data_IF_065400938817
#
_entry.id   IF_065400938817
#
_cell.length_a   1.000
_cell.length_b   1.000
_cell.length_c   1.000
_cell.angle_alpha   90.00
_cell.angle_beta   90.00
_cell.angle_gamma   90.00
#
_symmetry.space_group_name_H-M   'P 1'
#
loop_
_entity.id
_entity.type
_entity.pdbx_description
1 polymer ?
#
# COMPACT_ATOMS: atom_id res chain seq x y z
N UNK A 1 -62.12 17.74 -77.58
CA UNK A 1 -60.84 17.74 -77.35
C UNK A 1 -60.35 18.88 -76.23
N UNK A 2 -60.23 18.57 -75.08
CA UNK A 2 -60.14 19.84 -74.37
C UNK A 2 -59.38 19.12 -73.28
N UNK A 3 -58.15 19.58 -73.23
CA UNK A 3 -57.10 19.84 -72.34
C UNK A 3 -57.62 20.40 -70.62
N UNK A 4 -57.68 19.50 -69.78
CA UNK A 4 -57.87 20.02 -68.18
C UNK A 4 -56.51 20.24 -67.95
N UNK A 5 -55.70 21.78 -67.51
CA UNK A 5 -54.87 21.78 -66.94
C UNK A 5 -54.89 21.76 -65.56
N UNK A 6 -54.53 21.11 -64.38
CA UNK A 6 -54.39 20.63 -63.24
C UNK A 6 -52.94 21.60 -62.66
N UNK A 7 -53.43 22.74 -61.90
CA UNK A 7 -52.46 23.71 -60.92
C UNK A 7 -52.16 22.52 -59.70
N UNK A 8 -51.01 22.41 -59.37
CA UNK A 8 -50.15 22.05 -57.93
C UNK A 8 -50.16 22.84 -57.46
N UNK A 9 -51.07 23.22 -55.74
CA UNK A 9 -50.27 24.29 -55.02
C UNK A 9 -48.99 23.18 -53.82
N UNK A 10 -47.96 24.17 -53.69
CA UNK A 10 -46.85 24.03 -53.14
C UNK A 10 -47.36 24.83 -51.99
N UNK A 11 -47.65 24.07 -50.90
CA UNK A 11 -47.36 24.15 -49.36
C UNK A 11 -46.40 24.08 -49.21
N UNK A 12 -45.53 25.08 -48.44
CA UNK A 12 -44.49 25.14 -47.99
C UNK A 12 -44.48 25.50 -46.19
N UNK A 13 -43.79 24.10 -45.91
CA UNK A 13 -44.15 23.99 -44.43
C UNK A 13 -42.59 24.01 -43.91
N UNK A 14 -42.44 24.96 -43.24
CA UNK A 14 -41.32 25.56 -42.61
C UNK A 14 -40.96 24.59 -41.62
N UNK A 15 -40.49 23.69 -41.20
CA UNK A 15 -40.29 22.66 -40.63
C UNK A 15 -39.24 23.37 -39.38
N UNK A 16 -39.90 23.56 -38.35
CA UNK A 16 -38.56 23.65 -37.33
C UNK A 16 -37.87 22.75 -36.67
N UNK A 17 -36.86 23.09 -37.04
CA UNK A 17 -35.83 21.71 -36.40
C UNK A 17 -35.36 22.18 -34.65
N UNK A 18 -36.10 21.95 -34.52
CA UNK A 18 -35.99 21.55 -32.81
C UNK A 18 -34.84 20.81 -33.04
N UNK A 19 -33.53 20.96 -32.55
CA UNK A 19 -32.60 20.83 -31.92
C UNK A 19 -32.90 20.06 -30.74
N UNK A 20 -33.35 19.12 -30.45
CA UNK A 20 -33.60 18.02 -29.45
C UNK A 20 -32.04 17.96 -28.64
N UNK A 21 -31.57 18.19 -28.18
CA UNK A 21 -30.00 17.75 -27.40
C UNK A 21 -30.77 16.38 -26.92
N UNK A 22 -30.93 15.71 -27.20
CA UNK A 22 -30.69 13.84 -27.11
C UNK A 22 -29.61 13.90 -26.46
N UNK A 23 -29.32 14.65 -25.23
CA UNK A 23 -28.34 13.75 -24.14
C UNK A 23 -29.15 12.37 -23.81
N UNK A 24 -28.42 11.56 -24.72
CA UNK A 24 -28.71 10.18 -24.50
C UNK A 24 -27.40 10.22 -23.14
N UNK A 25 -28.34 10.10 -21.91
CA UNK A 25 -28.08 9.80 -20.83
C UNK A 25 -27.91 8.40 -21.02
N UNK A 26 -26.29 7.92 -20.78
CA UNK A 26 -25.65 6.50 -20.74
C UNK A 26 -26.31 6.17 -19.38
N UNK A 27 -27.67 5.59 -19.20
CA UNK A 27 -28.31 4.86 -18.55
C UNK A 27 -28.05 3.44 -18.24
N UNK A 28 -26.96 3.48 -17.30
CA UNK A 28 -26.02 2.19 -17.58
C UNK A 28 -26.96 1.22 -17.03
N UNK A 29 -26.73 0.44 -17.27
CA UNK A 29 -28.20 -0.93 -16.98
C UNK A 29 -27.86 -1.08 -15.35
N UNK A 30 -29.23 -0.96 -14.98
CA UNK A 30 -28.98 -1.00 -13.26
C UNK A 30 -28.37 -2.82 -12.66
N UNK A 31 -27.13 -2.16 -12.25
CA UNK A 31 -26.23 -3.44 -11.34
C UNK A 31 -27.73 -4.70 -10.87
N UNK A 32 -27.41 -5.38 -11.51
CA UNK A 32 -27.91 -7.06 -10.80
C UNK A 32 -27.89 -7.64 -9.79
N UNK A 33 -27.84 -8.16 -8.83
CA UNK A 33 -27.57 -9.43 -8.13
C UNK A 33 -27.57 -10.33 -8.84
N UNK A 34 -26.20 -11.30 -8.29
CA UNK A 34 -25.65 -12.13 -8.87
C UNK A 34 -24.75 -11.50 -10.63
N UNK A 35 -24.55 -10.49 -10.78
CA UNK A 35 -23.43 -10.11 -11.70
C UNK A 35 -22.15 -10.09 -10.89
N UNK A 36 -20.80 -10.23 -11.57
CA UNK A 36 -19.47 -10.21 -10.93
C UNK A 36 -18.87 -8.50 -10.45
N UNK A 37 -19.02 -8.25 -9.18
CA UNK A 37 -18.05 -7.27 -9.07
C UNK A 37 -16.73 -6.71 -9.56
N UNK A 38 -16.22 -5.67 -9.84
CA UNK A 38 -15.46 -5.47 -11.29
C UNK A 38 -14.49 -3.97 -10.08
N UNK A 39 -13.58 -3.80 -9.81
CA UNK A 39 -12.84 -3.28 -9.13
C UNK A 39 -11.46 -2.52 -9.67
N UNK A 40 -11.26 -1.60 -9.63
CA UNK A 40 -10.21 -0.76 -9.34
C UNK A 40 -9.34 -0.55 -8.74
N UNK A 41 -8.58 -0.19 -8.31
CA UNK A 41 -6.88 0.23 -7.32
C UNK A 41 -6.59 1.61 -7.45
N UNK A 42 -6.11 1.66 -5.95
CA UNK A 42 -5.68 3.33 -6.17
C UNK A 42 -4.60 3.27 -4.96
N UNK A 43 -3.56 4.01 -5.11
CA UNK A 43 -2.49 4.16 -3.67
C UNK A 43 -2.23 5.47 -3.59
N UNK A 44 -3.30 5.99 -2.50
CA UNK A 44 -2.85 7.62 -2.26
C UNK A 44 -1.48 8.08 -1.74
N UNK A 45 -0.51 8.22 -2.91
CA UNK A 45 0.77 8.60 -2.44
C UNK A 45 0.82 10.29 -2.89
N UNK A 46 -0.15 10.44 -3.01
CA UNK A 46 -0.20 11.84 -4.16
C UNK A 46 0.32 11.99 -4.83
N UNK A 47 1.08 13.75 -5.35
CA UNK A 47 1.66 13.43 -6.88
C UNK A 47 2.71 12.96 -7.23
N UNK A 48 2.91 12.29 -7.68
CA UNK A 48 3.97 11.40 -8.41
C UNK A 48 4.08 11.22 -9.78
N UNK A 49 5.62 11.83 -10.24
CA UNK A 49 5.67 11.35 -11.75
C UNK A 49 7.60 10.52 -11.57
N UNK A 50 6.99 9.71 -12.45
CA UNK A 50 7.88 9.01 -12.66
C UNK A 50 9.33 9.02 -12.97
N UNK A 51 10.39 8.50 -11.55
CA UNK A 51 11.79 8.79 -12.34
C UNK A 51 11.98 7.67 -12.85
N UNK A 52 12.75 7.47 -14.09
CA UNK A 52 13.16 5.81 -15.05
C UNK A 52 14.01 4.74 -14.19
N UNK A 53 13.41 3.91 -14.30
CA UNK A 53 13.77 2.16 -13.93
C UNK A 53 14.56 1.66 -13.14
N UNK A 54 13.34 1.32 -12.44
CA UNK A 54 13.97 -0.06 -11.85
C UNK A 54 12.67 -0.96 -11.52
N UNK A 55 12.30 -2.37 -11.91
CA UNK A 55 11.55 -3.21 -11.72
C UNK A 55 11.87 -4.43 -10.77
N UNK A 56 10.67 -4.57 -9.69
CA UNK A 56 10.31 -5.36 -8.88
C UNK A 56 9.10 -5.21 -7.99
N UNK A 57 8.93 -6.04 -7.86
CA UNK A 57 7.33 -5.95 -7.09
C UNK A 57 7.32 -4.59 -5.71
N UNK A 58 5.95 -4.37 -5.65
CA UNK A 58 5.27 -3.66 -5.03
C UNK A 58 6.66 -2.58 -4.72
N UNK A 59 6.73 -1.17 -5.34
CA UNK A 59 7.76 -0.87 -5.37
C UNK A 59 8.05 0.81 -4.62
N UNK A 60 8.55 0.55 -3.90
CA UNK A 60 9.48 2.14 -2.85
C UNK A 60 9.70 3.02 -4.35
N UNK A 61 8.93 3.74 -4.59
CA UNK A 61 9.76 4.82 -5.55
C UNK A 61 11.27 5.54 -5.22
N UNK A 62 11.76 6.17 -5.99
CA UNK A 62 12.42 7.39 -5.75
C UNK A 62 11.86 8.59 -4.94
N UNK A 63 12.55 8.86 -3.94
CA UNK A 63 11.97 10.12 -3.24
C UNK A 63 11.60 11.01 -3.86
N UNK A 64 10.33 11.77 -3.56
CA UNK A 64 9.60 13.12 -3.63
C UNK A 64 9.54 14.14 -2.50
N UNK A 65 9.56 15.28 -2.61
CA UNK A 65 9.73 16.20 -1.66
C UNK A 65 8.19 15.76 -0.14
N UNK A 66 7.76 15.37 -0.27
CA UNK A 66 6.45 14.82 0.52
C UNK A 66 6.53 13.23 0.54
N UNK A 67 7.69 12.47 0.41
CA UNK A 67 7.99 11.12 0.86
C UNK A 67 8.09 10.24 0.02
N UNK A 68 8.37 8.99 0.20
CA UNK A 68 8.93 8.13 -0.77
C UNK A 68 7.39 7.12 -1.22
N UNK A 69 7.12 7.32 -2.45
CA UNK A 69 6.08 7.12 -2.60
C UNK A 69 5.28 5.18 -2.81
N UNK A 70 5.19 4.48 -3.04
CA UNK A 70 4.49 3.28 -2.89
C UNK A 70 3.68 2.82 -4.20
N UNK A 71 4.15 2.09 -4.85
CA UNK A 71 3.64 1.52 -6.21
C UNK A 71 3.26 0.56 -6.85
N UNK A 72 2.39 0.21 -7.78
CA UNK A 72 1.84 -1.12 -7.55
C UNK A 72 3.05 -2.10 -8.66
N UNK A 73 3.49 -3.33 -8.56
CA UNK A 73 4.30 -4.01 -9.42
C UNK A 73 4.07 -4.39 -10.72
N UNK A 74 5.00 -3.59 -11.46
CA UNK A 74 4.44 -3.77 -12.99
C UNK A 74 3.62 -5.59 -13.18
N UNK A 75 4.50 -6.55 -12.53
CA UNK A 75 4.38 -7.69 -13.00
C UNK A 75 2.98 -8.32 -12.11
N UNK A 76 2.52 -7.34 -11.31
CA UNK A 76 0.93 -7.35 -10.53
C UNK A 76 1.39 -7.68 -9.32
N UNK A 77 0.56 -7.44 -8.20
CA UNK A 77 0.40 -7.55 -6.61
C UNK A 77 -0.92 -8.13 -6.20
N UNK A 78 -1.45 -8.89 -5.28
CA UNK A 78 -2.24 -9.53 -5.40
C UNK A 78 -2.96 -9.68 -3.63
N UNK A 79 -4.20 -9.28 -3.74
CA UNK A 79 -5.16 -8.06 -3.08
C UNK A 79 -5.93 -9.34 -2.51
N UNK A 80 -6.57 -9.70 -0.87
CA UNK A 80 -7.46 -10.19 -0.44
C UNK A 80 -9.16 -9.14 -0.88
N UNK A 81 -9.97 -9.01 -0.58
CA UNK A 81 -11.30 -8.80 -1.05
C UNK A 81 -12.18 -8.77 -0.14
N UNK A 82 -12.64 -8.61 0.62
CA UNK A 82 -14.17 -8.95 1.65
C UNK A 82 -15.17 -8.24 1.45
N UNK A 83 -16.40 -8.91 1.04
CA UNK A 83 -17.57 -8.15 1.09
C UNK A 83 -18.74 -9.12 1.86
N UNK A 84 -18.86 -8.22 3.51
CA UNK A 84 -20.12 -9.21 3.94
C UNK A 84 -21.13 -9.40 3.16
N UNK A 85 -21.63 -8.40 2.73
CA UNK A 85 -22.96 -8.26 1.33
C UNK A 85 -22.75 -9.40 0.28
N UNK A 86 -22.05 -9.89 -0.05
CA UNK A 86 -21.36 -10.15 -1.40
C UNK A 86 -23.13 -11.96 -1.50
N UNK A 87 -22.54 -12.07 -2.30
CA UNK A 87 -23.97 -13.20 -2.80
C UNK A 87 -23.49 -14.33 -2.60
N UNK A 88 -24.05 -14.81 -2.26
CA UNK A 88 -23.88 -16.56 -1.44
C UNK A 88 -22.95 -16.76 -0.60
N UNK A 89 -21.59 -17.87 -0.07
CA UNK A 89 -21.35 -18.33 0.83
C UNK A 89 -19.63 -17.42 0.41
N UNK A 90 -19.31 -17.11 -0.36
CA UNK A 90 -17.59 -16.50 -1.08
C UNK A 90 -17.92 -14.83 -0.55
N UNK A 91 -17.53 -14.99 0.71
CA UNK A 91 -17.65 -13.55 0.93
C UNK A 91 -16.48 -12.71 1.14
N UNK A 92 -14.84 -13.93 0.84
CA UNK A 92 -13.67 -12.98 0.30
C UNK A 92 -13.09 -13.73 -1.10
N UNK A 93 -12.41 -12.84 -1.93
CA UNK A 93 -11.89 -13.70 -3.10
C UNK A 93 -10.51 -12.97 -3.09
N UNK A 94 -9.32 -13.29 -3.40
CA UNK A 94 -8.22 -12.84 -3.83
C UNK A 94 -8.11 -12.23 -5.35
N UNK A 95 -6.97 -11.48 -5.60
CA UNK A 95 -7.46 -10.87 -6.96
C UNK A 95 -5.66 -10.28 -7.09
N UNK A 96 -5.77 -10.21 -8.10
CA UNK A 96 -4.52 -9.48 -8.75
C UNK A 96 -4.44 -7.96 -9.16
N UNK A 97 -3.93 -7.02 -8.95
CA UNK A 97 -3.49 -5.65 -9.65
C UNK A 97 -2.83 -5.54 -10.83
N UNK A 98 -3.50 -5.18 -11.90
CA UNK A 98 -2.44 -4.88 -12.97
C UNK A 98 -2.56 -3.07 -13.06
N UNK A 99 -0.96 -2.71 -12.95
CA UNK A 99 -1.11 -1.30 -12.26
C UNK A 99 -0.94 -1.02 -13.56
N UNK A 100 -1.73 0.48 -13.85
CA UNK A 100 -1.58 1.33 -15.43
C UNK A 100 -0.05 1.70 -15.41
N UNK A 101 0.41 1.31 -16.61
CA UNK A 101 2.47 1.84 -17.07
C UNK A 101 1.59 3.11 -18.19
N UNK A 102 0.85 3.42 -18.69
CA UNK A 102 0.51 4.46 -19.69
C UNK A 102 0.79 5.51 -18.93
N UNK A 103 -0.06 6.02 -17.72
CA UNK A 103 -0.68 8.01 -17.38
C UNK A 103 0.32 7.82 -16.45
N UNK A 104 0.12 9.60 -16.29
CA UNK A 104 1.16 9.89 -15.38
C UNK A 104 0.77 9.80 -13.87
N UNK A 105 -0.15 8.76 -13.88
CA UNK A 105 0.30 8.18 -12.51
C UNK A 105 0.47 6.56 -12.44
N UNK A 106 1.32 6.63 -12.87
CA UNK A 106 1.97 5.06 -13.28
C UNK A 106 2.36 4.55 -12.22
N UNK A 107 1.99 3.22 -12.43
CA UNK A 107 1.83 2.08 -11.47
C UNK A 107 1.19 2.88 -10.00
N UNK A 108 0.71 3.85 -9.77
CA UNK A 108 -0.63 4.17 -8.96
C UNK A 108 -1.37 3.62 -8.79
N UNK A 109 -2.42 3.68 -9.70
CA UNK A 109 -3.32 2.84 -10.38
C UNK A 109 -3.63 1.87 -11.26
N UNK A 110 -4.63 0.97 -11.18
CA UNK A 110 -4.47 -0.17 -12.04
C UNK A 110 -6.38 -0.90 -11.88
N UNK A 111 -5.91 -1.99 -12.76
CA UNK A 111 -7.58 -2.44 -12.70
C UNK A 111 -6.73 -3.73 -11.83
N UNK A 112 -8.15 -4.57 -11.14
CA UNK A 112 -7.94 -5.27 -10.66
C UNK A 112 -8.73 -6.66 -11.24
N UNK A 113 -8.31 -7.97 -11.50
CA UNK A 113 -8.50 -9.00 -11.92
C UNK A 113 -8.37 -10.13 -11.03
N UNK A 114 -9.73 -11.28 -11.50
CA UNK A 114 -9.45 -12.50 -10.50
C UNK A 114 -8.24 -13.13 -10.73
N UNK A 115 -7.76 -14.07 -9.59
CA UNK A 115 -6.88 -14.89 -9.59
C UNK A 115 -7.61 -16.00 -9.63
N UNK A 116 -8.52 -16.24 -9.44
CA UNK A 116 -9.65 -17.54 -9.63
C UNK A 116 -10.63 -17.45 -10.00
N UNK A 117 -11.60 -17.85 -11.77
CA UNK A 117 -12.28 -16.95 -11.89
C UNK A 117 -13.54 -17.98 -11.29
N UNK A 118 -13.76 -19.52 -10.47
CA UNK A 118 -14.18 -19.70 -9.38
C UNK A 118 -14.55 -19.31 -8.26
N UNK A 119 -13.44 -17.95 -8.00
CA UNK A 119 -13.95 -17.43 -6.56
C UNK A 119 -14.03 -16.02 -6.87
N UNK A 120 -15.09 -15.57 -7.24
CA UNK A 120 -15.40 -14.01 -7.57
C UNK A 120 -16.95 -13.35 -6.65
N UNK A 121 -16.53 -12.41 -6.34
CA UNK A 121 -17.35 -11.43 -5.57
C UNK A 121 -18.64 -11.56 -6.40
N UNK A 122 -19.55 -11.49 -5.68
CA UNK A 122 -20.61 -11.17 -6.67
C UNK A 122 -21.82 -10.03 -5.89
N UNK A 123 -22.39 -9.34 -6.60
CA UNK A 123 -23.24 -8.38 -6.24
C UNK A 123 -24.64 -9.61 -5.26
N UNK A 124 -24.70 -8.73 -3.77
CA UNK A 124 -25.49 -9.96 -3.65
C UNK A 124 -27.06 -8.72 -3.64
N UNK A 125 -28.07 -8.86 -2.57
CA UNK A 125 -29.38 -8.51 -2.64
C UNK A 125 -29.70 -6.91 -2.65
N UNK A 126 -29.08 -6.64 -1.36
CA UNK A 126 -28.56 -5.16 -0.60
C UNK A 126 -28.32 -4.34 -1.83
N UNK A 127 -28.81 -3.30 -1.47
CA UNK A 127 -28.29 -1.77 -2.16
C UNK A 127 -26.85 -1.22 -1.82
N UNK A 128 -26.71 -1.47 -0.37
CA UNK A 128 -25.32 -1.01 0.21
C UNK A 128 -24.25 -2.10 0.41
N UNK A 129 -23.40 -1.99 -0.27
CA UNK A 129 -22.12 -2.82 0.04
C UNK A 129 -20.88 -2.55 0.79
N UNK A 130 -20.01 -3.17 1.51
CA UNK A 130 -19.33 -2.78 2.11
C UNK A 130 -17.58 -3.72 1.58
N UNK A 131 -16.81 -2.96 1.16
CA UNK A 131 -15.52 -3.38 0.26
C UNK A 131 -14.84 -3.24 1.47
N UNK A 132 -13.70 -4.69 1.99
CA UNK A 132 -12.90 -4.41 2.70
C UNK A 132 -11.35 -4.97 1.73
N UNK A 133 -10.22 -4.21 1.54
CA UNK A 133 -9.41 -4.83 0.67
C UNK A 133 -8.11 -5.02 1.47
N UNK A 134 -7.42 -5.89 1.33
CA UNK A 134 -5.60 -6.04 1.64
C UNK A 134 -4.74 -6.27 0.90
N UNK A 135 -3.40 -5.62 0.92
CA UNK A 135 -2.35 -6.05 0.52
C UNK A 135 -1.15 -6.24 1.86
N UNK A 136 -0.45 -7.51 1.66
CA UNK A 136 -0.65 -8.60 0.33
C UNK A 136 -1.84 -9.54 0.78
N UNK A 137 -2.17 -10.68 0.10
CA UNK A 137 -3.19 -11.46 -0.23
C UNK A 137 -2.94 -12.78 0.86
N UNK A 138 -1.45 -12.30 1.20
CA UNK A 138 -0.54 -13.53 1.57
C UNK A 138 -1.62 -14.29 3.27
N UNK A 139 -1.90 -15.30 3.39
CA UNK A 139 -2.40 -15.87 4.62
C UNK A 139 -1.63 -16.09 5.42
N UNK A 140 -0.13 -16.20 5.38
CA UNK A 140 0.59 -15.78 7.05
C UNK A 140 0.65 -14.76 7.48
N UNK A 141 -0.10 -13.26 6.79
CA UNK A 141 0.30 -11.98 7.33
C UNK A 141 -1.31 -11.72 7.62
N UNK A 142 -2.15 -11.67 7.31
CA UNK A 142 -3.82 -11.84 6.81
C UNK A 142 -4.36 -13.23 7.39
N UNK A 143 -4.40 -13.72 8.62
CA UNK A 143 -4.77 -14.55 9.47
C UNK A 143 -5.99 -14.68 10.29
N UNK A 144 -6.96 -15.22 10.64
CA UNK A 144 -8.63 -15.39 11.46
C UNK A 144 -9.34 -14.41 10.96
N UNK A 145 -9.52 -13.51 9.37
CA UNK A 145 -10.57 -12.76 9.01
C UNK A 145 -11.66 -13.20 9.51
N UNK A 146 -12.65 -12.43 10.68
CA UNK A 146 -13.76 -13.16 11.08
C UNK A 146 -14.54 -11.78 10.61
N UNK A 147 -16.16 -12.03 9.89
CA UNK A 147 -16.94 -10.85 9.77
C UNK A 147 -17.65 -10.95 10.95
N UNK A 148 -18.07 -9.73 11.27
CA UNK A 148 -19.27 -9.41 13.13
C UNK A 148 -19.53 -8.01 12.55
N UNK A 149 -21.31 -8.52 12.19
CA UNK A 149 -21.80 -7.60 12.12
C UNK A 149 -21.42 -6.67 10.71
N UNK A 150 -20.96 -5.45 10.95
CA UNK A 150 -20.23 -4.29 9.98
C UNK A 150 -18.89 -4.06 9.60
N UNK A 151 -18.35 -4.78 10.75
CA UNK A 151 -16.39 -5.07 11.04
C UNK A 151 -16.19 -5.88 10.14
N UNK A 152 -14.93 -5.53 9.70
CA UNK A 152 -14.05 -7.08 9.59
C UNK A 152 -12.92 -6.46 10.58
N UNK A 153 -12.90 -8.07 11.44
CA UNK A 153 -11.88 -8.12 12.22
C UNK A 153 -10.94 -9.02 11.76
N UNK A 154 -9.10 -9.07 11.66
CA UNK A 154 -8.45 -9.92 11.29
C UNK A 154 -7.29 -10.18 12.23
N UNK A 155 -5.70 -10.79 12.08
CA UNK A 155 -4.92 -10.89 12.67
C UNK A 155 -3.86 -10.67 11.98
N UNK A 156 -2.64 -9.32 11.98
CA UNK A 156 -1.89 -9.43 11.28
C UNK A 156 -0.77 -9.59 11.70
N UNK A 157 -0.05 -10.31 11.17
CA UNK A 157 1.28 -10.76 11.89
C UNK A 157 2.64 -10.08 11.29
N UNK A 158 3.04 -9.20 11.76
CA UNK A 158 4.42 -8.67 11.37
C UNK A 158 5.90 -9.30 12.01
N UNK A 159 6.66 -10.08 11.46
CA UNK A 159 8.09 -10.97 11.54
C UNK A 159 8.82 -10.13 12.03
N UNK A 160 9.48 -10.13 13.47
CA UNK A 160 10.67 -9.66 13.72
C UNK A 160 11.67 -9.91 13.00
N UNK A 161 11.62 -10.84 12.27
CA UNK A 161 12.93 -10.92 11.49
C UNK A 161 12.72 -9.83 9.88
N UNK A 162 13.18 -9.43 9.48
CA UNK A 162 12.79 -8.67 8.00
C UNK A 162 13.78 -8.59 7.11
N UNK A 163 14.08 -9.57 6.55
CA UNK A 163 14.97 -9.92 5.80
C UNK A 163 14.76 -9.06 4.44
N UNK A 164 15.49 -8.54 3.62
CA UNK A 164 15.83 -8.17 2.14
C UNK A 164 15.79 -8.64 1.22
N UNK A 165 14.86 -8.59 0.26
CA UNK A 165 15.09 -9.91 -1.18
C UNK A 165 16.46 -9.72 -1.79
N UNK A 166 17.19 -8.87 -1.31
CA UNK A 166 18.24 -8.15 -2.34
C UNK A 166 18.75 -6.97 -2.14
N UNK A 167 20.09 -6.20 -2.83
CA UNK A 167 20.84 -5.52 -2.97
C UNK A 167 20.67 -4.78 -4.25
N UNK A 168 20.99 -3.40 -4.31
CA UNK A 168 21.55 -3.24 -5.08
C UNK A 168 22.38 -1.68 -4.93
N UNK A 169 23.06 -0.79 -6.38
CA UNK A 169 24.07 0.58 -5.83
C UNK A 169 24.07 0.95 -6.99
N UNK A 170 23.80 2.49 -6.28
CA UNK A 170 23.49 4.11 -7.03
C UNK A 170 24.51 4.38 -6.70
N UNK A 171 25.38 5.04 -7.80
CA UNK A 171 26.42 5.95 -7.48
C UNK A 171 25.48 7.71 -7.78
N UNK A 172 26.07 8.58 -7.15
CA UNK A 172 25.28 9.83 -7.84
C UNK A 172 26.70 10.48 -8.45
N UNK A 173 26.84 10.77 -9.58
CA UNK A 173 27.22 10.89 -10.69
C UNK A 173 27.83 12.58 -10.02
N UNK A 174 27.16 13.43 -9.40
CA UNK A 174 27.72 14.67 -9.15
C UNK A 174 28.75 14.90 -7.84
N UNK A 175 28.28 13.86 -7.07
CA UNK A 175 29.16 13.76 -5.80
C UNK A 175 30.14 12.77 -5.55
N UNK A 176 29.80 11.71 -6.36
CA UNK A 176 30.37 10.71 -6.22
C UNK A 176 30.38 9.25 -4.85
N UNK A 177 28.84 10.04 -4.35
CA UNK A 177 28.65 8.93 -3.09
C UNK A 177 27.64 7.79 -3.60
N UNK A 178 28.33 6.65 -3.14
CA UNK A 178 27.45 5.20 -2.98
C UNK A 178 26.53 4.82 -2.66
N UNK A 179 25.02 4.87 -3.24
CA UNK A 179 24.49 4.27 -1.59
C UNK A 179 24.26 2.87 -2.47
N UNK A 180 24.20 1.70 -1.18
CA UNK A 180 23.28 0.33 -1.39
C UNK A 180 22.28 0.40 -0.62
N UNK A 181 21.23 0.33 -1.09
CA UNK A 181 19.95 0.08 -0.66
C UNK A 181 19.48 -1.72 -1.03
N UNK A 182 19.16 -1.86 -0.29
CA UNK A 182 17.82 -2.91 0.14
C UNK A 182 16.90 -2.95 -0.96
N UNK A 183 17.24 -4.33 -1.30
CA UNK A 183 15.48 -4.65 -1.94
C UNK A 183 14.18 -4.80 -1.08
N UNK A 184 13.68 -4.60 -0.73
CA UNK A 184 12.34 -4.51 0.57
C UNK A 184 11.80 -6.18 0.16
N UNK A 185 11.74 -6.40 1.24
CA UNK A 185 10.62 -7.41 0.75
C UNK A 185 9.21 -6.94 0.80
N UNK A 186 8.29 -6.76 -0.07
CA UNK A 186 6.85 -6.14 0.34
C UNK A 186 6.12 -7.11 0.58
N UNK A 187 6.16 -8.02 1.25
CA UNK A 187 5.05 -8.67 2.09
C UNK A 187 4.68 -7.93 3.09
N UNK A 188 6.02 -7.49 3.64
CA UNK A 188 5.54 -6.36 5.04
C UNK A 188 5.25 -5.16 4.58
N UNK A 189 4.51 -4.29 3.94
CA UNK A 189 4.12 -3.33 3.26
C UNK A 189 3.07 -3.68 3.35
N UNK A 190 2.31 -3.44 4.79
CA UNK A 190 0.87 -3.95 4.39
C UNK A 190 0.09 -2.93 4.53
N UNK A 191 -1.22 -2.91 3.58
CA UNK A 191 -1.57 -2.52 3.05
C UNK A 191 -3.25 -2.76 3.12
N UNK A 192 -4.20 -1.63 3.38
CA UNK A 192 -5.41 -1.92 3.36
C UNK A 192 -6.87 -0.55 2.80
N UNK A 193 -7.79 -0.94 2.11
CA UNK A 193 -8.45 -0.08 1.85
C UNK A 193 -10.22 -0.99 2.34
N UNK A 194 -10.89 0.57 2.27
CA UNK A 194 -12.33 0.63 2.44
C UNK A 194 -13.06 0.96 1.68
N UNK A 195 -14.26 0.37 0.95
CA UNK A 195 -14.78 1.52 0.19
C UNK A 195 -16.34 1.32 0.51
N UNK A 196 -17.44 1.84 0.51
CA UNK A 196 -19.01 1.73 0.57
C UNK A 196 -19.62 1.98 -0.40
N UNK A 197 -20.23 1.31 -1.09
CA UNK A 197 -21.15 1.91 -2.66
C UNK A 197 -22.59 1.26 -2.52
N UNK A 198 -23.41 2.52 -2.97
CA UNK A 198 -24.72 1.82 -3.22
C UNK A 198 -25.15 1.29 -4.32
N UNK A 199 -25.67 0.37 -4.92
CA UNK A 199 -25.70 -0.38 -6.47
C UNK A 199 -26.69 0.56 -7.37
N UNK A 200 -27.27 1.26 -6.41
CA UNK A 200 -28.50 1.97 -7.11
C UNK A 200 -27.90 3.41 -7.65
N UNK A 201 -27.14 3.58 -7.17
CA UNK A 201 -26.23 5.03 -7.06
C UNK A 201 -24.49 4.77 -8.08
N UNK A 202 -23.61 3.48 -8.32
CA UNK A 202 -22.83 3.66 -8.86
C UNK A 202 -22.64 3.58 -10.43
N UNK A 203 -22.28 4.70 -10.70
CA UNK A 203 -21.78 5.07 -12.23
C UNK A 203 -21.19 4.56 -12.55
N UNK A 204 -21.06 3.53 -13.40
CA UNK A 204 -20.12 2.66 -13.90
C UNK A 204 -19.85 1.18 -13.40
N UNK A 205 -19.12 0.38 -13.71
CA UNK A 205 -19.35 -0.80 -13.23
C UNK A 205 -18.45 -1.17 -11.99
N UNK A 206 -16.78 -0.12 -12.03
CA UNK A 206 -15.80 -0.27 -11.19
C UNK A 206 -16.02 0.02 -9.46
N UNK A 207 -15.49 -0.30 -8.64
CA UNK A 207 -15.22 0.00 -7.70
C UNK A 207 -13.74 0.58 -7.74
N UNK A 208 -13.66 1.58 -6.88
CA UNK A 208 -12.28 1.82 -6.68
C UNK A 208 -11.83 1.38 -5.31
N UNK A 209 -10.98 1.27 -5.22
CA UNK A 209 -9.74 1.13 -3.93
C UNK A 209 -8.91 2.05 -3.26
N UNK A 210 -8.90 2.50 -2.24
CA UNK A 210 -8.05 3.38 -2.31
C UNK A 210 -7.16 3.17 -1.52
N UNK A 211 -5.65 2.38 -1.58
CA UNK A 211 -5.47 1.64 -0.33
C UNK A 211 -4.40 2.64 0.18
N UNK A 212 -4.64 2.14 1.60
CA UNK A 212 -3.17 3.17 2.92
C UNK A 212 -2.36 2.53 3.23
N UNK A 213 -1.42 2.74 3.96
CA UNK A 213 -0.40 2.21 4.21
C UNK A 213 -1.19 1.53 5.89
N UNK A 214 -0.73 0.33 6.47
CA UNK A 214 -1.10 -0.05 7.64
C UNK A 214 0.12 -0.01 8.52
N UNK A 215 1.17 -0.50 8.13
CA UNK A 215 2.66 -0.44 9.02
C UNK A 215 3.24 0.85 8.75
N UNK A 216 3.67 1.22 9.47
CA UNK A 216 5.12 2.32 9.55
C UNK A 216 6.39 2.04 9.08
N UNK A 217 6.77 2.62 8.57
CA UNK A 217 8.23 2.00 7.80
C UNK A 217 9.35 3.09 8.02
N UNK A 218 10.67 2.44 8.83
CA UNK A 218 12.02 3.19 8.76
C UNK A 218 12.98 3.13 8.31
N UNK A 219 12.88 4.41 6.94
CA UNK A 219 13.89 4.00 5.97
C UNK A 219 15.34 4.41 6.91
N UNK A 220 16.28 3.72 7.25
CA UNK A 220 17.11 4.24 7.97
C UNK A 220 18.97 3.82 7.05
N UNK A 221 19.39 5.23 7.09
CA UNK A 221 20.56 5.72 6.64
C UNK A 221 21.77 5.30 7.50
N UNK A 222 22.76 4.09 7.04
CA UNK A 222 24.00 3.95 7.90
C UNK A 222 25.02 4.32 6.88
N UNK A 223 25.81 5.87 7.47
CA UNK A 223 27.03 6.16 6.74
C UNK A 223 28.18 5.39 6.79
N UNK A 224 28.97 4.90 5.73
CA UNK A 224 30.63 4.12 6.11
C UNK A 224 31.30 5.30 6.96
N UNK A 225 32.42 4.76 6.90
CA UNK A 225 33.39 5.36 7.87
C UNK A 225 34.28 6.79 7.42
N UNK A 226 34.56 7.23 7.95
CA UNK A 226 34.94 8.97 7.42
C UNK A 226 36.04 8.63 6.80
N UNK A 227 36.94 7.76 7.55
CA UNK A 227 38.69 7.79 6.75
C UNK A 227 38.18 6.79 5.26
N UNK A 228 39.41 7.73 4.15
CA UNK A 228 39.42 6.74 2.69
C UNK A 228 39.62 5.85 2.95
N UNK A 229 40.83 4.80 3.97
CA UNK A 229 40.74 3.78 3.91
C UNK A 229 40.02 2.67 4.72
N UNK A 230 39.51 2.89 5.41
CA UNK A 230 38.44 2.40 6.24
C UNK A 230 36.98 1.60 5.46
N UNK A 231 37.24 0.09 6.11
CA UNK A 231 36.31 -0.72 5.29
C UNK A 231 35.29 -1.49 6.66
N UNK A 232 34.10 -1.22 6.83
CA UNK A 232 33.64 -1.54 7.72
C UNK A 232 32.40 -3.01 7.37
N UNK A 233 32.00 -3.95 7.48
CA UNK A 233 31.20 -5.54 6.95
C UNK A 233 30.14 -5.08 7.96
N UNK A 234 28.65 -4.52 7.54
CA UNK A 234 27.86 -4.84 8.31
C UNK A 234 27.15 -6.36 7.78
N UNK A 235 26.66 -7.11 9.20
CA UNK A 235 26.20 -8.33 9.07
C UNK A 235 24.86 -8.50 9.40
N UNK A 236 24.44 -7.95 10.13
CA UNK A 236 23.06 -7.55 11.02
C UNK A 236 22.82 -6.46 11.43
N UNK A 237 21.38 -5.90 11.75
CA UNK A 237 21.02 -5.05 12.63
C UNK A 237 20.04 -5.34 13.00
N UNK A 238 19.66 -5.11 14.43
CA UNK A 238 18.78 -4.99 15.58
C UNK A 238 18.43 -3.85 15.65
N UNK A 239 16.92 -3.54 16.17
CA UNK A 239 16.22 -2.62 16.26
C UNK A 239 15.56 -2.88 17.21
N UNK A 240 15.23 -1.69 18.80
CA UNK A 240 14.70 -2.17 19.68
C UNK A 240 13.97 -1.12 20.06
N UNK A 241 13.07 -0.49 20.85
CA UNK A 241 12.57 0.23 21.68
C UNK A 241 13.40 0.44 22.91
N UNK A 242 13.68 1.69 23.42
CA UNK A 242 14.49 1.84 24.46
C UNK A 242 13.42 1.45 26.14
N UNK A 243 12.09 1.52 25.65
CA UNK A 243 11.07 1.38 26.32
C UNK A 243 10.75 -0.19 26.12
N UNK A 244 10.79 -0.64 27.44
CA UNK A 244 10.54 -2.26 27.33
C UNK A 244 8.95 -2.90 26.92
N UNK A 245 8.04 -1.69 27.63
CA UNK A 245 6.49 -2.04 27.36
C UNK A 245 5.89 -2.04 26.01
N UNK A 246 6.85 -1.55 25.00
CA UNK A 246 6.80 -1.22 23.58
C UNK A 246 7.19 -2.58 22.62
N UNK A 247 6.06 -3.11 21.66
CA UNK A 247 6.17 -4.01 20.45
C UNK A 247 6.41 -3.64 19.64
N UNK A 248 7.05 -3.77 18.43
CA UNK A 248 7.40 -3.30 17.23
C UNK A 248 7.05 -4.92 15.78
N UNK A 249 6.79 -5.80 16.52
CA UNK A 249 6.57 -6.47 15.55
C UNK A 249 5.77 -7.93 16.46
N UNK A 250 5.24 -8.93 15.80
CA UNK A 250 4.21 -9.59 15.75
C UNK A 250 3.10 -9.93 15.93
N UNK A 251 2.06 -10.96 16.39
CA UNK A 251 0.40 -10.61 15.91
C UNK A 251 -0.36 -9.39 16.79
N UNK A 252 -1.02 -8.80 15.29
CA UNK A 252 -1.86 -7.60 16.22
C UNK A 252 -3.16 -7.64 15.36
N UNK A 253 -4.37 -7.80 16.64
CA UNK A 253 -5.64 -7.99 15.97
C UNK A 253 -5.94 -6.56 15.43
N UNK A 254 -6.80 -6.68 14.78
CA UNK A 254 -7.35 -4.90 13.78
C UNK A 254 -8.69 -5.27 13.62
N UNK A 255 -9.50 -4.51 13.24
CA UNK A 255 -10.44 -4.20 13.17
C UNK A 255 -10.92 -2.94 12.46
N UNK A 256 -11.33 -2.91 11.21
CA UNK A 256 -11.92 -2.03 10.36
C UNK A 256 -13.38 -1.70 10.63
N UNK A 257 -13.41 -0.95 11.12
CA UNK A 257 -14.53 0.03 11.38
C UNK A 257 -15.29 0.83 10.84
N UNK A 258 -16.45 0.52 9.72
CA UNK A 258 -17.02 1.47 8.73
C UNK A 258 -17.32 2.86 10.05
N UNK A 259 -17.69 4.23 8.41
CA UNK A 259 -17.96 5.40 9.15
C UNK A 259 -19.44 5.12 10.19
N UNK A 260 -19.34 5.38 10.74
CA UNK A 260 -20.36 5.64 11.56
C UNK A 260 -21.68 6.65 10.68
N UNK A 261 -23.11 6.22 10.63
CA UNK A 261 -23.82 6.65 9.56
C UNK A 261 -24.23 8.36 9.70
N UNK A 262 -23.99 8.72 11.24
CA UNK A 262 -24.03 9.88 11.56
C UNK A 262 -22.79 10.59 11.33
N UNK A 263 -21.37 10.23 10.64
CA UNK A 263 -20.22 10.82 10.69
C UNK A 263 -20.29 12.17 9.66
N UNK A 264 -19.69 12.62 9.80
CA UNK A 264 -19.52 13.80 8.71
C UNK A 264 -18.64 13.61 7.88
N UNK A 265 -17.70 12.57 7.91
CA UNK A 265 -17.09 11.53 6.84
C UNK A 265 -17.22 10.40 6.85
N UNK A 266 -17.04 9.94 5.43
CA UNK A 266 -17.20 9.12 5.21
C UNK A 266 -15.57 7.73 5.32
N UNK A 267 -14.94 8.24 6.19
CA UNK A 267 -13.54 7.53 6.77
C UNK A 267 -14.31 6.84 7.73
N UNK A 268 -13.34 5.10 7.54
CA UNK A 268 -13.46 4.15 7.99
C UNK A 268 -12.16 4.32 8.60
N UNK A 269 -12.35 3.62 10.30
CA UNK A 269 -11.27 3.46 11.06
C UNK A 269 -10.60 2.31 11.29
N UNK A 270 -9.03 2.44 11.55
CA UNK A 270 -8.95 1.02 12.06
C UNK A 270 -8.52 0.96 13.77
N UNK A 271 -8.89 -0.06 14.06
CA UNK A 271 -8.63 -0.63 15.47
C UNK A 271 -7.64 -1.41 16.08
N UNK A 272 -6.30 -1.36 16.56
CA UNK A 272 -5.33 -1.97 16.77
C UNK A 272 -5.60 -2.42 18.00
N UNK A 273 -5.31 -3.69 18.53
CA UNK A 273 -5.21 -4.20 19.67
C UNK A 273 -3.86 -4.77 19.73
N UNK A 274 -3.11 -4.81 20.75
CA UNK A 274 -1.70 -5.28 21.21
C UNK A 274 -2.08 -6.44 21.75
N UNK A 275 -1.85 -7.70 21.43
CA UNK A 275 -1.24 -8.88 22.50
C UNK A 275 -0.34 -8.55 23.36
N UNK A 276 -0.40 -9.42 24.59
CA UNK A 276 0.58 -9.48 25.67
C UNK A 276 1.76 -8.86 25.00
N UNK A 277 2.94 -8.28 25.41
CA UNK A 277 3.96 -7.52 25.06
C UNK A 277 4.88 -9.03 25.64
N UNK A 278 5.21 -9.47 24.32
CA UNK A 278 6.49 -11.01 24.62
C UNK A 278 7.72 -10.18 23.88
N UNK A 279 8.92 -10.74 24.48
CA UNK A 279 10.17 -10.63 24.16
C UNK A 279 10.95 -10.57 22.71
N UNK A 280 10.16 -11.37 21.85
CA UNK A 280 10.72 -12.01 20.71
C UNK A 280 10.06 -10.97 19.60
N UNK A 281 8.91 -10.38 20.26
CA UNK A 281 8.47 -9.17 19.03
C UNK A 281 8.96 -7.73 19.47
N UNK A 282 9.75 -7.54 20.49
CA UNK A 282 10.37 -6.25 20.99
C UNK A 282 11.14 -5.56 19.83
N UNK A 283 11.43 -6.32 19.29
CA UNK A 283 12.89 -6.38 18.12
C UNK A 283 12.66 -6.93 16.57
N UNK A 284 13.16 -5.72 15.83
CA UNK A 284 13.56 -6.07 14.38
C UNK A 284 14.46 -6.46 14.09
N UNK A 285 14.99 -7.87 13.37
CA UNK A 285 16.36 -8.12 12.97
C UNK A 285 16.28 -8.22 11.26
N UNK A 286 17.88 -7.54 11.08
CA UNK A 286 17.67 -7.53 9.53
C UNK A 286 19.13 -7.65 9.05
N UNK A 287 18.99 -8.77 8.56
CA UNK A 287 20.30 -9.54 8.01
C UNK A 287 20.78 -8.59 6.94
N UNK A 288 22.06 -8.14 6.70
CA UNK A 288 22.41 -7.39 5.75
C UNK A 288 23.23 -8.41 5.16
N UNK A 289 22.87 -9.37 4.45
CA UNK A 289 23.71 -10.48 3.97
C UNK A 289 23.33 -10.41 2.16
N UNK A 290 24.55 -10.43 1.16
CA UNK A 290 24.17 -10.58 -0.22
C UNK A 290 23.86 -12.02 -0.48
N UNK A 291 23.49 -12.46 -1.47
CA UNK A 291 23.60 -13.52 -2.18
C UNK A 291 24.09 -14.92 -1.70
N UNK A 292 25.56 -14.64 -1.55
CA UNK A 292 26.73 -15.45 -1.43
C UNK A 292 27.10 -15.49 -0.13
N UNK A 293 26.12 -15.17 0.80
CA UNK A 293 25.97 -14.73 2.23
C UNK A 293 27.01 -14.18 3.30
N UNK A 294 27.09 -13.46 2.41
CA UNK A 294 28.28 -12.30 2.96
C UNK A 294 28.14 -10.66 3.07
N UNK A 295 28.69 -10.63 4.25
CA UNK A 295 28.13 -9.00 5.01
C UNK A 295 27.99 -7.96 3.97
N UNK A 296 27.47 -7.10 4.06
CA UNK A 296 27.14 -5.75 3.25
C UNK A 296 28.86 -4.60 3.65
N UNK A 297 29.64 -4.56 2.50
CA UNK A 297 31.11 -3.55 2.98
C UNK A 297 30.28 -2.34 2.35
N UNK A 298 31.22 -1.45 3.44
CA UNK A 298 31.00 -0.06 3.25
C UNK A 298 32.06 1.02 3.55
N UNK A 299 32.62 1.42 2.53
CA UNK A 299 33.72 2.22 2.31
C UNK A 299 33.52 3.72 2.41
N UNK A 300 34.67 4.49 2.77
CA UNK A 300 34.74 5.81 2.68
C UNK A 300 33.56 6.28 1.40
N UNK A 301 32.49 7.31 1.67
CA UNK A 301 31.65 7.54 0.82
C UNK A 301 30.21 6.96 0.27
N UNK A 302 30.38 5.83 1.38
CA UNK A 302 29.34 4.76 0.59
C UNK A 302 28.29 5.05 2.00
N UNK A 303 27.04 4.56 1.49
CA UNK A 303 25.99 4.16 2.58
C UNK A 303 25.04 3.02 2.83
N UNK A 304 24.71 2.77 3.50
CA UNK A 304 23.86 1.70 3.25
C UNK A 304 22.51 2.41 3.96
N UNK A 305 21.33 1.77 2.60
CA UNK A 305 19.40 2.76 3.05
C UNK A 305 18.82 1.30 3.46
N UNK A 306 18.26 1.31 4.63
CA UNK A 306 17.57 -0.21 4.67
C UNK A 306 16.04 0.17 5.32
N UNK A 307 14.97 -0.63 5.07
CA UNK A 307 14.00 -0.56 5.93
C UNK A 307 13.36 -1.60 6.92
N UNK A 308 12.49 -0.96 8.23
CA UNK A 308 11.97 -1.64 8.75
C UNK A 308 10.74 -1.60 9.56
N UNK A 309 10.04 -2.55 8.78
CA UNK A 309 8.47 -2.62 9.25
C UNK A 309 7.98 -3.01 10.73
N UNK A 310 7.20 -1.92 11.35
CA UNK A 310 6.56 -1.94 12.74
C UNK A 310 5.54 -1.58 12.70
N UNK A 311 4.46 -1.99 13.63
CA UNK A 311 3.28 -1.65 13.88
C UNK A 311 3.02 -0.74 15.13
N UNK A 312 2.74 0.17 14.39
CA UNK A 312 2.47 1.37 15.65
C UNK A 312 1.37 0.65 16.90
N UNK A 313 1.90 1.34 17.90
CA UNK A 313 1.01 1.17 19.22
C UNK A 313 0.15 2.57 19.24
N UNK A 314 -0.53 2.35 18.56
CA UNK A 314 -2.16 3.57 18.76
C UNK A 314 -3.04 3.19 18.61
N UNK A 315 -4.12 3.84 20.00
CA UNK A 315 -5.05 3.86 19.65
C UNK A 315 -6.29 4.41 19.08
N UNK A 316 -5.86 5.47 18.06
CA UNK A 316 -6.46 5.74 17.06
C UNK A 316 -5.54 6.35 16.41
N UNK A 317 -5.54 5.51 14.97
CA UNK A 317 -5.14 5.20 13.91
C UNK A 317 -4.61 6.92 13.26
N UNK A 318 -5.72 7.95 13.28
CA UNK A 318 -5.79 8.62 12.30
C UNK A 318 -4.66 10.07 12.19
N UNK A 319 -4.29 10.06 13.58
CA UNK A 319 -3.84 11.59 14.10
C UNK A 319 -2.43 11.22 14.69
N UNK A 320 -1.15 10.52 15.40
CA UNK A 320 -0.59 11.19 15.52
C UNK A 320 1.39 10.42 15.45
N UNK A 321 1.81 12.15 15.38
CA UNK A 321 3.40 11.83 15.47
C UNK A 321 3.91 11.18 16.93
N UNK A 322 3.77 9.78 17.20
CA UNK A 322 4.38 9.56 18.35
C UNK A 322 6.48 9.36 18.52
N UNK A 323 6.93 9.83 19.84
CA UNK A 323 8.21 10.18 19.84
C UNK A 323 8.41 8.83 20.58
N UNK A 324 9.19 7.92 19.72
CA UNK A 324 9.66 6.74 19.90
C UNK A 324 11.04 6.30 20.08
N UNK A 325 11.97 6.05 21.22
CA UNK A 325 13.27 6.51 21.37
C UNK A 325 13.77 4.61 21.09
N UNK A 326 14.41 4.98 19.95
CA UNK A 326 14.82 3.46 19.39
C UNK A 326 16.34 3.05 19.68
N UNK A 327 16.74 2.03 19.91
CA UNK A 327 18.21 1.48 19.79
C UNK A 327 18.77 0.66 19.02
N UNK A 328 19.76 1.07 18.09
CA UNK A 328 20.43 0.11 17.13
C UNK A 328 22.15 -0.15 17.25
N UNK A 329 21.65 -1.75 17.54
CA UNK A 329 22.81 -2.74 17.38
C UNK A 329 23.36 -3.23 16.03
N UNK A 330 24.38 -2.72 15.41
CA UNK A 330 24.60 -3.19 14.02
C UNK A 330 25.89 -3.93 14.61
N UNK A 331 25.92 -5.14 13.89
CA UNK A 331 26.60 -6.31 14.10
C UNK A 331 27.76 -6.34 12.74
N UNK A 332 29.25 -5.80 12.93
CA UNK A 332 30.29 -5.77 12.16
C UNK A 332 31.18 -6.91 11.78
N UNK A 333 31.88 -6.75 11.14
CA UNK A 333 33.06 -7.98 10.82
C UNK A 333 34.23 -7.76 11.70
N UNK A 334 33.82 -6.54 12.67
CA UNK A 334 35.16 -6.14 13.62
C UNK A 334 34.38 -6.58 15.06
N UNK A 335 33.24 -5.63 15.07
CA UNK A 335 32.59 -5.20 16.41
C UNK A 335 30.72 -5.51 16.97
N UNK A 336 30.39 -5.08 17.54
CA UNK A 336 28.73 -5.00 17.60
C UNK A 336 28.74 -3.60 18.10
N UNK A 337 28.19 -2.54 17.34
CA UNK A 337 28.36 -1.25 17.67
C UNK A 337 26.49 -0.92 18.13
N UNK A 338 26.20 -0.39 19.73
CA UNK A 338 25.46 0.18 19.86
C UNK A 338 24.98 1.64 19.88
N UNK A 339 24.20 1.82 18.91
CA UNK A 339 23.37 3.27 19.14
C UNK A 339 22.43 3.43 19.96
N UNK A 340 21.92 3.66 20.99
CA UNK A 340 21.34 4.30 22.09
C UNK A 340 20.49 5.30 22.61
N UNK A 341 18.98 5.43 22.14
CA UNK A 341 18.51 6.68 22.67
C UNK A 341 18.38 7.65 21.02
N UNK A 342 18.17 6.72 20.08
CA UNK A 342 17.75 7.94 18.56
C UNK A 342 16.17 8.32 18.79
N UNK A 343 15.91 9.47 19.22
CA UNK A 343 14.60 9.87 19.36
C UNK A 343 14.40 10.16 17.79
N UNK A 344 13.19 9.26 17.67
CA UNK A 344 12.82 9.13 16.45
C UNK A 344 11.08 9.72 16.81
N UNK A 345 10.53 10.81 16.04
CA UNK A 345 9.84 11.04 15.52
C UNK A 345 8.60 10.20 14.72
N UNK A 346 7.71 9.19 14.93
CA UNK A 346 7.09 7.83 14.09
C UNK A 346 5.78 8.63 13.55
N UNK A 347 5.88 9.32 12.49
CA UNK A 347 4.54 8.95 11.95
C UNK A 347 3.45 8.15 11.66
N UNK A 348 2.45 7.56 11.72
CA UNK A 348 2.03 5.95 11.38
C UNK A 348 1.31 6.19 10.06
N UNK A 349 1.71 4.95 9.62
CA UNK A 349 1.24 4.76 7.90
C UNK A 349 1.99 5.47 7.14
N UNK A 350 3.19 5.99 7.77
CA UNK A 350 4.18 6.50 6.71
C UNK A 350 5.23 6.08 7.21
N UNK A 351 6.29 6.70 6.02
CA UNK A 351 7.91 6.09 5.72
C UNK A 351 8.47 7.22 6.41
N UNK A 352 8.92 6.64 7.45
CA UNK A 352 10.02 7.73 8.49
C UNK A 352 11.12 7.68 8.82
N UNK A 353 12.14 8.66 8.64
CA UNK A 353 13.38 9.01 8.21
C UNK A 353 14.19 8.85 9.62
N UNK A 354 15.45 7.71 9.67
CA UNK A 354 16.43 7.63 10.34
C UNK A 354 17.90 7.93 9.74
N UNK A 355 18.62 9.04 10.21
CA UNK A 355 19.96 9.05 10.05
C UNK A 355 20.85 8.62 11.41
N UNK A 356 21.87 7.52 11.12
CA UNK A 356 22.59 6.76 11.82
C UNK A 356 23.79 8.18 12.11
N UNK A 357 24.76 8.02 13.21
CA UNK A 357 25.78 8.31 12.99
C UNK A 357 26.78 7.31 12.01
N UNK A 358 28.10 8.03 11.52
CA UNK A 358 28.86 7.34 10.63
C UNK A 358 29.81 6.32 11.39
N UNK A 359 29.92 4.77 10.96
CA UNK A 359 30.37 3.76 11.70
C UNK A 359 31.53 4.29 11.71
N UNK A 360 32.55 3.98 13.43
CA UNK A 360 33.61 3.89 13.05
C UNK A 360 34.41 2.07 13.07
N UNK A 361 35.41 2.23 12.36
CA UNK A 361 36.21 0.95 12.08
C UNK A 361 36.35 -0.13 13.37
#
# INVERSE_FOLDING_TARGET
MKKQLLLAGAALTLGLAGCSDDVTENLSNPIQTGEEIVFGSTINNGEYQKANGIQTKTIYAERIDHGIPVLWDPEGDEIAIVCPQALGNTKRADYLVKPDTTTTNWNQSGSVAKLDPSQTLKWGEEDAHKFFAFYPQNASILKDYAIEGENVNFTISLPATQNPTGWHTKTDENTQETTIYEIPNMDYALMWAYNKVYKSKLQGKSIDLDFKNFVTVLDITIPGPKNEHDAVTINNIVISPTDQSQQLTGDFKATIIPPSPTAHHDIASMKLSTPTPNEAHRQISISCVNKDNQGITLKHNEKLVIKAYLCPKIENYNLDTEKINLSFRISTNKETLTINHVPTHITNSKVNRILLPNIKP
#
